data_IF_214423884171
#
_entry.id   IF_214423884171
#
_cell.length_a   1.000
_cell.length_b   1.000
_cell.length_c   1.000
_cell.angle_alpha   90.00
_cell.angle_beta   90.00
_cell.angle_gamma   90.00
#
_symmetry.space_group_name_H-M   'P 1'
#
loop_
_entity.id
_entity.type
_entity.pdbx_description
1 polymer ?
#
# COMPACT_ATOMS: atom_id res chain seq x y z
N UNK A 1 -5.60 -25.72 3.41
CA UNK A 1 -4.24 -25.82 2.60
C UNK A 1 -4.41 -25.06 1.64
N UNK A 2 -3.86 -23.86 0.64
CA UNK A 2 -4.25 -23.94 -0.12
C UNK A 2 -3.51 -24.16 -1.30
N UNK A 3 -3.77 -24.34 -2.48
CA UNK A 3 -3.43 -25.41 -3.44
C UNK A 3 -2.91 -24.11 -4.50
N UNK A 4 -2.01 -23.86 -5.40
CA UNK A 4 -1.88 -23.14 -6.43
C UNK A 4 -2.64 -22.94 -7.58
N UNK A 5 -3.80 -24.42 -7.70
CA UNK A 5 -4.98 -24.30 -8.48
C UNK A 5 -6.09 -23.36 -8.12
N UNK A 6 -5.86 -22.83 -6.93
CA UNK A 6 -7.40 -22.25 -6.12
C UNK A 6 -6.63 -20.96 -6.16
N UNK A 7 -5.53 -20.64 -6.38
CA UNK A 7 -5.07 -19.15 -6.58
C UNK A 7 -5.01 -18.95 -7.85
N UNK A 8 -4.33 -19.32 -8.65
CA UNK A 8 -4.68 -19.53 -10.10
C UNK A 8 -6.26 -19.26 -10.41
N UNK A 9 -7.45 -20.21 -10.23
CA UNK A 9 -8.72 -19.87 -10.53
C UNK A 9 -9.29 -18.96 -9.69
N UNK A 10 -8.84 -18.37 -8.59
CA UNK A 10 -9.65 -17.23 -7.62
C UNK A 10 -8.65 -15.83 -8.71
N UNK A 11 -7.53 -15.62 -9.19
CA UNK A 11 -7.00 -14.79 -10.39
C UNK A 11 -8.02 -14.64 -11.37
N UNK A 12 -8.03 -15.35 -11.84
CA UNK A 12 -8.72 -15.29 -13.11
C UNK A 12 -10.51 -14.81 -12.70
N UNK A 13 -10.82 -15.17 -11.64
CA UNK A 13 -11.98 -14.50 -11.30
C UNK A 13 -11.70 -13.04 -11.23
N UNK A 14 -10.52 -12.24 -10.26
CA UNK A 14 -10.48 -11.07 -10.36
C UNK A 14 -10.12 -10.60 -11.37
N UNK A 15 -9.08 -10.72 -12.60
CA UNK A 15 -9.46 -10.34 -13.92
C UNK A 15 -10.38 -10.34 -14.36
N UNK A 16 -11.16 -11.30 -14.38
CA UNK A 16 -12.89 -10.68 -15.33
C UNK A 16 -13.89 -10.15 -14.11
N UNK A 17 -14.08 -9.70 -12.93
CA UNK A 17 -14.65 -9.02 -11.91
C UNK A 17 -13.65 -7.26 -12.53
N UNK A 18 -12.58 -7.24 -12.12
CA UNK A 18 -11.87 -6.03 -12.90
C UNK A 18 -12.17 -5.56 -14.25
N UNK A 19 -12.18 -6.52 -15.39
CA UNK A 19 -12.48 -5.98 -16.60
C UNK A 19 -14.26 -5.18 -16.64
N UNK A 20 -14.85 -5.56 -15.78
CA UNK A 20 -16.23 -5.53 -15.62
C UNK A 20 -16.39 -4.22 -14.65
N UNK A 21 -16.46 -4.08 -13.07
CA UNK A 21 -16.27 -2.90 -12.17
C UNK A 21 -15.23 -2.05 -12.68
N UNK A 22 -14.20 -1.81 -13.08
CA UNK A 22 -13.23 -0.79 -13.03
C UNK A 22 -12.62 -1.27 -11.41
N UNK A 23 -11.06 -0.19 -11.22
CA UNK A 23 -10.97 -0.44 -10.24
C UNK A 23 -11.30 0.43 -9.49
N UNK A 24 -11.57 0.86 -7.87
CA UNK A 24 -11.97 1.52 -7.12
C UNK A 24 -11.14 2.77 -6.41
N UNK A 25 -11.46 4.05 -6.88
CA UNK A 25 -11.08 5.25 -6.05
C UNK A 25 -10.55 4.87 -4.84
N UNK A 26 -9.31 4.69 -4.38
CA UNK A 26 -9.06 4.46 -2.71
C UNK A 26 -8.73 5.90 -2.11
N UNK A 27 -9.25 5.87 -0.83
CA UNK A 27 -9.00 6.96 0.06
C UNK A 27 -7.59 7.07 0.63
N UNK A 28 -6.35 8.31 0.50
CA UNK A 28 -5.08 7.92 0.17
C UNK A 28 -4.88 7.86 2.27
N UNK A 29 -5.47 8.38 2.51
CA UNK A 29 -5.27 8.37 4.56
C UNK A 29 -5.13 6.89 5.13
N UNK A 30 -6.71 6.20 4.51
CA UNK A 30 -6.74 4.61 4.72
C UNK A 30 -5.48 3.85 4.05
N UNK A 31 -5.22 3.92 3.22
CA UNK A 31 -3.68 3.28 2.85
C UNK A 31 -2.76 3.67 3.75
N UNK A 32 -2.53 4.56 3.93
CA UNK A 32 -1.00 5.31 4.36
C UNK A 32 -1.01 4.74 6.32
N UNK A 33 -2.28 5.03 6.64
CA UNK A 33 -2.13 4.77 8.19
C UNK A 33 -1.15 3.38 8.86
N UNK A 34 -1.71 2.38 8.29
CA UNK A 34 -0.86 1.44 8.69
C UNK A 34 0.94 1.38 8.56
N UNK A 35 1.49 2.23 7.51
CA UNK A 35 2.82 2.36 6.82
C UNK A 35 3.04 3.52 8.16
N UNK A 36 2.26 4.57 8.61
CA UNK A 36 2.75 5.33 9.42
C UNK A 36 2.75 5.06 10.66
N UNK A 37 1.80 3.95 11.13
CA UNK A 37 2.16 2.91 12.27
C UNK A 37 3.42 2.29 12.70
N UNK A 38 3.51 1.81 11.27
CA UNK A 38 5.22 0.87 11.53
C UNK A 38 6.45 2.03 11.59
N UNK A 39 6.28 3.08 10.17
CA UNK A 39 7.43 4.08 10.58
C UNK A 39 7.59 4.63 12.04
N UNK A 40 6.18 5.10 12.78
CA UNK A 40 6.67 5.73 14.16
C UNK A 40 7.05 4.59 15.23
N UNK A 41 7.33 3.49 14.73
CA UNK A 41 7.61 2.04 15.20
C UNK A 41 8.85 2.13 15.10
N UNK A 42 9.37 2.14 13.84
CA UNK A 42 11.08 2.51 13.76
C UNK A 42 12.05 3.36 14.44
N UNK A 43 11.11 4.45 14.55
CA UNK A 43 11.84 5.75 14.86
C UNK A 43 11.52 5.24 16.43
N UNK A 44 10.61 5.05 16.62
CA UNK A 44 10.43 5.33 18.38
C UNK A 44 12.01 4.18 19.31
N UNK A 45 12.07 3.00 19.03
CA UNK A 45 12.96 2.04 19.63
C UNK A 45 14.49 2.78 19.29
N UNK A 46 14.79 3.38 18.41
CA UNK A 46 16.58 3.92 18.15
C UNK A 46 16.23 5.23 19.18
N UNK A 47 14.93 6.36 19.24
CA UNK A 47 14.69 7.26 20.28
C UNK A 47 14.83 7.21 21.69
N UNK A 48 14.13 6.10 22.48
CA UNK A 48 14.32 5.47 23.69
C UNK A 48 15.40 5.14 23.96
N UNK A 49 15.72 4.07 23.31
CA UNK A 49 17.32 3.51 23.84
C UNK A 49 18.83 4.11 23.47
N UNK A 50 18.62 5.59 22.32
CA UNK A 50 19.71 5.60 21.78
C UNK A 50 19.74 7.30 22.76
N UNK A 51 18.41 7.57 22.74
CA UNK A 51 18.56 8.92 23.42
C UNK A 51 19.70 9.06 25.01
N UNK A 52 18.95 8.63 25.46
CA UNK A 52 20.44 8.35 26.36
C UNK A 52 21.68 8.50 26.60
N UNK A 53 22.31 7.81 25.29
CA UNK A 53 23.50 8.28 24.99
C UNK A 53 24.08 9.58 24.75
N UNK A 54 22.89 10.15 24.21
CA UNK A 54 23.24 11.79 23.31
C UNK A 54 23.32 12.77 24.73
N UNK A 55 22.60 12.93 25.88
CA UNK A 55 23.08 13.54 26.79
C UNK A 55 24.00 13.19 27.71
N UNK A 56 25.02 12.14 27.50
CA UNK A 56 25.81 11.67 28.46
C UNK A 56 27.11 12.81 28.49
N UNK A 57 27.49 13.32 29.12
CA UNK A 57 28.74 13.85 28.81
C UNK A 57 30.05 13.20 28.71
N UNK A 58 30.38 12.33 28.61
CA UNK A 58 31.59 11.23 28.56
C UNK A 58 31.78 10.82 27.35
N UNK A 59 30.49 10.89 26.06
CA UNK A 59 30.94 10.56 25.12
C UNK A 59 31.58 11.20 24.38
N UNK A 60 32.92 10.89 23.26
CA UNK A 60 33.37 11.83 22.27
C UNK A 60 32.73 12.25 21.09
N UNK A 61 32.90 13.20 20.53
CA UNK A 61 32.22 13.79 19.33
C UNK A 61 31.75 12.47 17.99
N UNK A 62 32.35 11.81 17.92
CA UNK A 62 32.59 10.87 16.97
C UNK A 62 31.21 9.82 17.66
N UNK A 63 31.39 9.66 18.81
CA UNK A 63 30.18 8.37 18.90
C UNK A 63 28.61 8.86 19.00
N UNK A 64 28.42 10.52 19.62
CA UNK A 64 27.62 10.83 19.41
C UNK A 64 27.24 11.20 17.93
N UNK A 65 27.59 11.80 17.26
CA UNK A 65 26.93 11.73 15.51
C UNK A 65 27.10 10.07 14.93
N UNK A 66 27.52 9.12 15.58
CA UNK A 66 27.00 7.79 15.32
C UNK A 66 25.48 7.26 15.84
N UNK A 67 25.53 7.93 16.81
CA UNK A 67 23.81 8.19 17.27
C UNK A 67 22.76 8.53 16.26
N UNK A 68 23.44 9.97 16.27
CA UNK A 68 22.91 10.86 15.30
C UNK A 68 22.68 9.73 14.22
N UNK A 69 23.41 9.35 13.52
CA UNK A 69 23.47 8.67 11.82
C UNK A 69 22.60 7.41 12.10
N UNK A 70 22.31 6.95 13.37
CA UNK A 70 21.29 5.61 13.97
C UNK A 70 20.53 6.13 13.79
N UNK A 71 19.73 7.00 14.49
CA UNK A 71 18.50 7.48 14.59
C UNK A 71 18.43 7.42 12.91
N UNK A 72 18.64 8.75 12.08
CA UNK A 72 18.42 8.93 10.98
C UNK A 72 18.04 8.22 10.41
N UNK A 73 19.08 6.92 9.79
CA UNK A 73 18.95 5.92 9.35
C UNK A 73 17.58 4.94 9.31
N UNK A 74 17.26 4.34 10.65
CA UNK A 74 16.20 4.02 11.39
C UNK A 74 14.58 4.82 10.34
N UNK A 75 14.67 6.23 10.63
CA UNK A 75 13.78 7.40 9.84
C UNK A 75 13.57 6.88 8.40
N UNK A 76 14.82 6.86 7.83
CA UNK A 76 15.03 6.67 6.38
C UNK A 76 14.42 4.94 5.99
N UNK A 77 14.51 4.16 6.87
CA UNK A 77 14.03 2.96 6.64
C UNK A 77 12.34 2.79 6.76
N UNK A 78 11.96 3.51 8.03
CA UNK A 78 10.78 4.11 8.45
C UNK A 78 10.00 4.51 7.15
N UNK A 79 10.38 5.51 6.57
CA UNK A 79 9.55 6.55 5.05
C UNK A 79 9.45 5.31 4.30
N UNK A 80 10.60 4.22 3.87
CA UNK A 80 10.86 3.61 2.84
C UNK A 80 9.66 3.17 3.20
N UNK A 81 9.25 2.01 4.54
CA UNK A 81 8.62 0.70 4.75
C UNK A 81 7.06 1.92 4.88
N UNK A 82 7.13 2.75 4.96
CA UNK A 82 5.34 3.45 4.95
C UNK A 82 5.34 3.81 3.31
N UNK A 83 6.17 4.55 2.59
CA UNK A 83 5.99 4.04 1.11
C UNK A 83 5.50 2.48 0.30
N UNK A 84 6.41 1.29 0.74
CA UNK A 84 6.06 -0.03 0.42
C UNK A 84 4.95 -0.46 0.88
N UNK A 85 4.12 0.15 2.00
CA UNK A 85 2.80 -0.33 2.70
C UNK A 85 1.96 0.35 2.02
N UNK A 86 2.20 1.84 1.56
CA UNK A 86 0.85 2.84 1.54
C UNK A 86 0.89 1.96 -0.03
N UNK A 87 1.88 1.89 -1.04
CA UNK A 87 1.38 1.33 -2.55
C UNK A 87 0.97 -0.46 -2.32
N UNK A 88 1.28 -0.81 -1.49
CA UNK A 88 0.67 -2.57 -1.62
C UNK A 88 -0.90 -2.18 -0.61
N UNK A 89 -1.06 -1.79 0.05
CA UNK A 89 -2.52 -1.18 0.84
C UNK A 89 -3.17 -0.50 -0.35
N UNK A 90 -2.65 0.19 -0.69
CA UNK A 90 -3.71 0.94 -2.18
C UNK A 90 -4.25 -0.06 -3.22
N UNK A 91 -2.65 -0.66 -3.69
CA UNK A 91 -3.40 -2.13 -4.52
C UNK A 91 -4.24 -2.73 -3.97
N UNK A 92 -4.02 -3.69 -2.91
CA UNK A 92 -5.05 -4.50 -2.16
C UNK A 92 -6.27 -3.53 -1.90
N UNK A 93 -6.66 -2.48 -1.70
CA UNK A 93 -7.76 -1.58 -1.46
C UNK A 93 -8.87 -1.29 -2.58
N UNK A 94 -7.94 -0.88 -3.87
CA UNK A 94 -8.40 -1.04 -5.31
C UNK A 94 -9.04 -2.24 -5.60
N UNK A 95 -9.18 -2.98 -5.18
CA UNK A 95 -9.98 -4.59 -5.26
C UNK A 95 -11.19 -4.25 -5.07
N UNK A 96 -12.17 -4.52 -5.83
CA UNK A 96 -13.78 -4.80 -5.52
C UNK A 96 -14.15 -5.65 -4.37
N UNK A 97 -14.88 -4.81 -3.26
CA UNK A 97 -14.76 -5.40 -1.43
C UNK A 97 -15.20 -6.75 -1.72
N UNK A 98 -16.24 -6.86 -2.45
CA UNK A 98 -16.85 -8.26 -2.39
C UNK A 98 -15.84 -9.57 -2.97
N UNK A 99 -14.73 -9.39 -3.73
CA UNK A 99 -13.61 -10.02 -4.13
C UNK A 99 -13.07 -10.08 -2.89
N UNK A 100 -12.45 -9.31 -1.94
CA UNK A 100 -12.02 -9.39 -0.99
C UNK A 100 -11.78 -9.83 0.05
N UNK A 101 -13.07 -9.63 0.58
CA UNK A 101 -13.61 -10.59 1.41
C UNK A 101 -14.22 -12.22 1.65
N UNK A 102 -14.68 -12.39 0.37
CA UNK A 102 -14.83 -14.10 0.07
C UNK A 102 -13.44 -14.63 -0.91
N UNK A 103 -12.47 -13.98 -1.41
CA UNK A 103 -11.41 -14.64 -1.88
C UNK A 103 -10.40 -14.95 -0.72
N UNK A 104 -10.01 -16.93 -1.07
CA UNK A 104 -9.16 -17.41 0.29
C UNK A 104 -7.91 -16.69 0.18
N UNK A 105 -7.63 -16.21 -1.49
CA UNK A 105 -6.26 -16.02 -1.52
C UNK A 105 -6.01 -14.56 -0.90
N UNK A 106 -7.09 -13.85 -1.07
CA UNK A 106 -6.70 -12.72 -0.38
C UNK A 106 -6.32 -12.36 1.18
N UNK A 107 -7.34 -13.19 1.78
CA UNK A 107 -7.17 -13.44 3.37
C UNK A 107 -6.02 -14.48 3.67
N UNK A 108 -5.57 -14.99 2.61
CA UNK A 108 -4.26 -15.74 3.34
C UNK A 108 -2.97 -15.11 3.01
N UNK A 109 -2.87 -14.55 1.79
CA UNK A 109 -1.93 -13.48 1.77
C UNK A 109 -1.82 -12.42 2.70
N UNK A 110 -2.85 -11.74 2.87
CA UNK A 110 -3.11 -10.82 3.82
C UNK A 110 -2.60 -11.25 5.06
N UNK A 111 -3.40 -11.93 5.61
CA UNK A 111 -2.80 -13.02 6.75
C UNK A 111 -1.10 -12.83 7.05
N UNK A 112 -0.62 -13.99 5.57
CA UNK A 112 0.73 -13.74 5.75
C UNK A 112 1.81 -12.71 5.67
N UNK A 113 1.17 -11.45 5.30
CA UNK A 113 2.46 -10.14 4.77
C UNK A 113 2.13 -9.39 6.29
N UNK A 114 1.26 -9.76 7.08
CA UNK A 114 1.06 -9.37 8.28
C UNK A 114 1.82 -9.77 9.38
N UNK A 115 1.77 -10.88 9.52
CA UNK A 115 2.75 -11.99 10.20
C UNK A 115 4.00 -11.81 9.95
N UNK A 116 4.99 -11.19 8.66
CA UNK A 116 6.20 -10.90 7.78
C UNK A 116 6.53 -9.92 8.86
N UNK A 117 5.40 -8.67 8.91
CA UNK A 117 5.66 -7.61 9.26
C UNK A 117 5.70 -7.25 10.65
N UNK A 118 4.57 -8.21 11.51
CA UNK A 118 5.05 -8.41 13.24
C UNK A 118 6.48 -9.22 13.67
N UNK A 119 6.61 -10.23 13.15
CA UNK A 119 8.09 -10.68 13.11
C UNK A 119 9.25 -9.77 12.87
N UNK A 120 9.17 -8.96 11.63
CA UNK A 120 10.44 -8.60 11.47
C UNK A 120 10.65 -6.96 12.71
N UNK A 121 9.25 -6.42 12.81
CA UNK A 121 8.87 -5.51 13.59
C UNK A 121 9.52 -5.67 15.07
N UNK A 122 9.39 -7.03 15.55
CA UNK A 122 9.60 -7.61 16.77
C UNK A 122 11.55 -7.56 16.74
N UNK A 123 11.81 -8.45 15.77
CA UNK A 123 13.25 -8.46 15.67
C UNK A 123 13.97 -6.89 15.27
N UNK A 124 13.28 -5.86 15.09
CA UNK A 124 14.13 -5.12 14.97
C UNK A 124 14.03 -4.55 16.30
N UNK A 125 12.94 -4.71 17.17
CA UNK A 125 13.20 -3.95 18.52
C UNK A 125 13.99 -4.92 19.20
N UNK A 126 14.34 -6.09 19.19
CA UNK A 126 14.73 -6.95 19.77
C UNK A 126 16.37 -6.36 19.32
N UNK A 127 17.25 -5.74 18.23
CA UNK A 127 18.26 -5.77 18.07
C UNK A 127 18.64 -4.56 17.67
N UNK A 128 17.68 -3.71 18.10
CA UNK A 128 18.04 -2.08 18.84
C UNK A 128 18.22 -2.44 20.28
N UNK A 129 17.76 -2.96 21.28
CA UNK A 129 17.36 -3.25 22.52
C UNK A 129 19.09 -4.15 23.13
N UNK A 130 19.49 -5.49 21.64
CA UNK A 130 20.31 -5.54 21.58
C UNK A 130 21.81 -4.80 21.90
N UNK A 131 22.00 -3.68 20.67
CA UNK A 131 22.77 -2.82 20.34
C UNK A 131 22.62 -1.91 21.78
N UNK A 132 21.82 -1.60 22.35
CA UNK A 132 21.54 -0.40 23.32
C UNK A 132 22.56 -1.43 24.86
N UNK A 133 22.32 -2.81 24.97
CA UNK A 133 22.95 -3.26 26.13
C UNK A 133 24.23 -3.55 25.81
N UNK A 134 24.69 -4.12 24.89
CA UNK A 134 26.05 -4.62 24.74
C UNK A 134 27.09 -3.38 24.25
N UNK A 135 27.10 -1.86 24.34
CA UNK A 135 27.08 -0.81 23.67
C UNK A 135 27.71 -0.81 22.17
N UNK A 136 27.28 -1.87 21.34
CA UNK A 136 27.88 -2.25 20.41
C UNK A 136 28.10 -1.18 18.98
N UNK A 137 28.94 -0.62 18.65
CA UNK A 137 29.28 0.44 17.55
C UNK A 137 27.83 0.89 16.39
N UNK A 138 27.73 1.82 16.51
CA UNK A 138 27.53 2.20 15.07
C UNK A 138 27.46 1.54 13.84
N UNK A 139 28.37 1.05 13.45
CA UNK A 139 28.36 0.38 11.96
C UNK A 139 28.37 -1.01 12.40
N UNK A 140 28.00 -1.38 13.22
CA UNK A 140 27.73 -2.83 13.74
C UNK A 140 25.94 -3.14 13.91
N UNK A 141 25.36 -1.94 14.27
CA UNK A 141 23.92 -1.82 14.09
C UNK A 141 23.23 -1.46 12.91
N UNK A 142 24.19 -0.61 11.89
CA UNK A 142 24.15 -0.38 10.55
C UNK A 142 23.96 -1.94 10.06
N UNK A 143 25.43 -2.32 10.14
CA UNK A 143 25.54 -3.86 9.09
C UNK A 143 23.94 -4.77 9.27
N UNK A 144 24.42 -4.96 10.22
CA UNK A 144 22.96 -6.08 10.88
C UNK A 144 21.66 -5.48 10.37
N UNK A 145 21.25 -4.16 10.62
CA UNK A 145 20.09 -3.78 9.95
C UNK A 145 19.98 -4.33 8.34
N UNK A 146 20.75 -3.98 7.34
CA UNK A 146 20.82 -3.94 6.28
C UNK A 146 20.82 -5.68 5.68
N UNK A 147 21.58 -6.15 6.85
CA UNK A 147 21.91 -7.81 6.33
C UNK A 147 20.73 -8.43 6.90
N UNK A 148 19.53 -7.69 7.51
CA UNK A 148 18.32 -7.99 8.49
C UNK A 148 16.86 -8.54 7.14
N UNK A 149 17.49 -6.84 6.46
CA UNK A 149 16.64 -6.53 5.85
C UNK A 149 16.75 -7.15 4.06
N UNK A 150 17.98 -7.34 4.36
CA UNK A 150 18.22 -8.38 2.98
C UNK A 150 18.21 -9.81 3.31
N UNK A 151 17.68 -10.28 4.54
CA UNK A 151 18.01 -11.44 4.87
C UNK A 151 16.40 -11.96 5.08
N UNK A 152 15.65 -10.92 5.62
CA UNK A 152 13.80 -10.81 5.35
C UNK A 152 13.28 -11.34 4.22
N UNK A 153 13.79 -9.97 2.64
CA UNK A 153 13.82 -10.24 2.05
C UNK A 153 13.81 -11.19 0.80
N UNK A 154 14.93 -12.02 0.75
CA UNK A 154 15.19 -12.94 0.29
C UNK A 154 14.55 -14.17 0.67
N UNK A 155 13.79 -14.11 2.47
CA UNK A 155 13.57 -15.06 3.14
C UNK A 155 11.73 -15.13 2.40
N UNK A 156 11.24 -13.87 2.30
CA UNK A 156 9.68 -13.77 1.65
C UNK A 156 10.06 -14.13 0.68
N UNK A 157 10.90 -13.78 -0.40
CA UNK A 157 10.94 -14.06 -1.86
C UNK A 157 10.95 -15.55 -2.00
N UNK A 158 11.54 -15.96 -1.95
CA UNK A 158 11.70 -17.55 -1.44
C UNK A 158 9.98 -18.50 -1.14
N UNK A 159 9.91 -17.59 -0.08
CA UNK A 159 8.52 -18.08 0.64
C UNK A 159 7.55 -17.99 -0.72
N UNK A 160 7.17 -17.04 -0.74
CA UNK A 160 5.89 -16.26 -2.34
C UNK A 160 6.54 -16.71 -3.57
N UNK A 161 8.00 -17.23 -4.02
CA UNK A 161 7.65 -18.14 -4.98
C UNK A 161 7.46 -19.35 -5.19
N UNK A 162 7.07 -19.98 -4.00
CA UNK A 162 6.70 -21.55 -3.81
C UNK A 162 5.24 -21.69 -3.58
N UNK A 163 4.42 -20.44 -4.05
CA UNK A 163 3.08 -19.77 -4.28
C UNK A 163 3.26 -19.74 -5.82
N UNK A 164 4.26 -19.30 -6.46
CA UNK A 164 4.66 -19.04 -8.07
C UNK A 164 3.31 -17.73 -8.04
N UNK A 165 3.74 -16.79 -7.05
CA UNK A 165 2.99 -15.54 -7.07
C UNK A 165 3.71 -14.41 -8.28
N UNK A 166 4.91 -14.89 -8.59
CA UNK A 166 5.85 -13.64 -9.45
C UNK A 166 5.06 -14.52 -11.13
N UNK A 167 4.40 -15.55 -10.99
CA UNK A 167 3.57 -15.79 -12.67
C UNK A 167 2.23 -15.09 -12.34
N UNK A 168 2.03 -15.00 -10.99
CA UNK A 168 0.54 -14.59 -11.09
C UNK A 168 0.85 -12.64 -10.94
N UNK A 169 1.62 -12.33 -10.56
CA UNK A 169 2.21 -11.00 -11.02
C UNK A 169 2.18 -10.89 -12.69
N UNK A 170 2.77 -11.46 -13.17
CA UNK A 170 3.18 -11.48 -14.66
C UNK A 170 1.22 -11.20 -15.14
N UNK A 171 0.51 -12.12 -14.93
CA UNK A 171 -0.60 -11.93 -15.65
C UNK A 171 -1.71 -10.75 -14.94
N UNK A 172 -1.15 -10.60 -14.08
CA UNK A 172 -2.12 -9.10 -13.27
C UNK A 172 -1.66 -7.95 -14.05
N UNK A 173 -0.46 -7.70 -14.23
CA UNK A 173 0.62 -6.43 -15.05
C UNK A 173 -0.70 -6.13 -15.87
N UNK A 174 -1.16 -6.89 -17.28
CA UNK A 174 -1.87 -6.01 -18.41
C UNK A 174 -2.96 -5.45 -17.89
N UNK A 175 -3.77 -6.51 -16.65
CA UNK A 175 -5.21 -5.92 -16.04
C UNK A 175 -4.75 -4.67 -15.44
N UNK A 176 -3.73 -4.41 -14.54
CA UNK A 176 -3.80 -2.83 -14.18
C UNK A 176 -3.39 -2.16 -15.00
N UNK A 177 -3.05 -2.02 -16.25
CA UNK A 177 -2.64 -0.98 -17.35
C UNK A 177 -4.18 -0.71 -17.93
N UNK A 178 -5.08 -2.22 -17.93
CA UNK A 178 -6.84 -1.86 -18.31
C UNK A 178 -7.60 -0.96 -17.38
N UNK A 179 -7.30 -1.13 -16.10
CA UNK A 179 -7.90 -0.70 -15.00
C UNK A 179 -7.58 1.01 -15.24
N UNK A 180 -5.80 1.27 -15.28
CA UNK A 180 -5.44 2.70 -15.63
C UNK A 180 -6.09 2.85 -16.33
N UNK A 181 -6.17 2.75 -17.61
CA UNK A 181 -6.61 3.07 -18.96
C UNK A 181 -8.06 3.72 -18.56
N UNK A 182 -9.06 2.56 -17.72
CA UNK A 182 -10.48 3.20 -17.92
C UNK A 182 -10.62 3.99 -16.77
N UNK A 183 -9.76 4.29 -15.65
CA UNK A 183 -9.73 5.62 -14.70
C UNK A 183 -9.32 6.78 -15.65
N UNK A 184 -8.66 6.81 -16.33
CA UNK A 184 -8.29 7.95 -17.12
C UNK A 184 -9.47 8.76 -18.12
N UNK A 185 -10.06 7.33 -18.46
CA UNK A 185 -11.20 7.71 -19.09
C UNK A 185 -12.32 8.28 -18.24
N UNK A 186 -12.85 7.65 -17.09
CA UNK A 186 -13.34 8.10 -16.20
C UNK A 186 -13.52 9.45 -15.68
N UNK A 187 -12.15 9.47 -15.50
CA UNK A 187 -11.37 11.41 -15.08
C UNK A 187 -11.64 12.46 -16.38
N UNK A 188 -12.33 11.74 -17.04
CA UNK A 188 -12.11 12.35 -18.08
C UNK A 188 -13.96 12.50 -18.86
N UNK A 189 -14.80 12.13 -18.36
CA UNK A 189 -16.05 11.73 -18.61
C UNK A 189 -17.06 13.03 -17.28
N UNK A 190 -16.46 13.19 -15.82
CA UNK A 190 -16.57 14.02 -15.01
C UNK A 190 -16.96 15.51 -16.03
N UNK A 191 -16.85 15.52 -17.06
CA UNK A 191 -16.67 16.89 -17.90
C UNK A 191 -17.98 17.02 -18.56
N UNK A 192 -18.98 16.17 -18.70
CA UNK A 192 -20.30 16.15 -19.41
C UNK A 192 -20.99 16.13 -18.41
N UNK A 193 -21.18 17.06 -18.02
CA UNK A 193 -22.77 17.39 -17.61
C UNK A 193 -23.80 17.35 -18.48
N UNK A 194 -24.17 15.60 -17.73
CA UNK A 194 -25.46 14.99 -18.74
C UNK A 194 -26.64 15.96 -18.16
N UNK A 195 -25.96 16.79 -17.49
CA UNK A 195 -27.35 18.16 -17.00
C UNK A 195 -27.95 19.30 -17.54
N UNK A 196 -26.49 19.43 -18.63
CA UNK A 196 -26.60 21.06 -19.67
C UNK A 196 -27.81 20.72 -20.39
N UNK A 197 -27.72 19.75 -21.04
CA UNK A 197 -28.68 19.77 -22.47
C UNK A 197 -29.78 18.82 -22.20
N UNK A 198 -30.84 18.89 -22.44
CA UNK A 198 -32.27 17.46 -22.47
C UNK A 198 -31.67 16.45 -24.03
N UNK A 199 -31.55 15.22 -22.95
CA UNK A 199 -31.22 14.61 -23.99
C UNK A 199 -32.45 14.01 -25.14
N UNK A 200 -33.57 14.37 -24.88
CA UNK A 200 -34.45 14.41 -26.20
C UNK A 200 -35.03 14.94 -26.91
N UNK A 201 -34.21 16.64 -26.41
CA UNK A 201 -34.59 17.96 -27.50
C UNK A 201 -33.26 18.21 -28.13
N UNK A 202 -32.33 17.80 -27.35
CA UNK A 202 -30.78 18.97 -27.21
C UNK A 202 -30.81 20.40 -27.06
N UNK A 203 -31.70 20.91 -26.23
CA UNK A 203 -31.87 21.55 -25.83
C UNK A 203 -31.19 22.35 -24.42
N UNK A 204 -30.84 23.16 -24.74
CA UNK A 204 -30.00 23.60 -23.10
C UNK A 204 -30.99 23.68 -21.50
N UNK A 205 -30.52 22.92 -20.51
CA UNK A 205 -31.29 23.01 -19.23
C UNK A 205 -31.46 23.68 -18.23
N UNK A 206 -31.90 24.08 -17.21
CA UNK A 206 -31.73 25.20 -15.96
C UNK A 206 -33.33 24.94 -15.08
N UNK A 207 -32.76 24.13 -14.11
CA UNK A 207 -33.34 23.63 -12.80
C UNK A 207 -34.46 22.20 -13.63
N UNK A 208 -33.82 21.23 -14.07
CA UNK A 208 -34.30 20.34 -14.25
C UNK A 208 -35.50 19.91 -15.73
N UNK A 209 -35.44 21.53 -16.39
CA UNK A 209 -36.28 21.82 -17.61
C UNK A 209 -35.30 22.48 -18.52
N UNK A 210 -36.03 21.90 -19.62
CA UNK A 210 -35.16 22.43 -20.99
C UNK A 210 -35.77 24.02 -21.21
N UNK A 211 -35.29 24.68 -22.71
CA UNK A 211 -35.64 26.36 -22.65
C UNK A 211 -36.86 26.12 -23.52
N UNK A 212 -37.53 24.85 -24.01
CA UNK A 212 -38.90 24.57 -23.91
C UNK A 212 -39.51 24.38 -23.14
N UNK A 213 -39.67 23.97 -21.52
CA UNK A 213 -40.52 23.95 -20.83
C UNK A 213 -40.23 21.95 -20.32
N UNK A 214 -39.55 21.18 -21.36
CA UNK A 214 -39.80 20.04 -21.04
C UNK A 214 -38.68 19.78 -20.29
N UNK A 215 -39.42 18.44 -19.03
CA UNK A 215 -38.82 17.85 -18.08
C UNK A 215 -37.42 17.12 -19.08
N UNK A 216 -36.73 16.68 -18.22
CA UNK A 216 -35.44 15.80 -18.36
C UNK A 216 -35.77 14.58 -19.20
N UNK A 217 -35.06 14.16 -20.57
CA UNK A 217 -35.39 12.96 -20.68
C UNK A 217 -36.95 12.99 -21.61
N UNK A 218 -37.41 14.07 -21.71
CA UNK A 218 -39.27 14.21 -22.39
C UNK A 218 -38.92 15.07 -23.61
N UNK A 219 -39.73 14.50 -24.44
CA UNK A 219 -39.95 15.61 -25.82
C UNK A 219 -41.39 16.16 -25.78
N UNK A 220 -41.92 17.09 -25.76
CA UNK A 220 -44.08 17.22 -26.01
C UNK A 220 -44.18 17.17 -27.28
N UNK A 221 -43.34 16.69 -28.29
CA UNK A 221 -44.05 16.42 -29.53
C UNK A 221 -44.21 15.09 -29.76
N UNK A 222 -45.68 15.13 -29.00
CA UNK A 222 -46.55 14.20 -29.65
C UNK A 222 -48.03 14.50 -29.27
#
# INVERSE_FOLDING_TARGET
MITEKIIQKELGVLVKVLSYSGLKSVSFWKSVWPGLMLCSWFVFWPLMFFSGRLYSPFNISEERLGVVVSIGTSFVLGLLSLIFIGSARSLYLSAPYSFRINSKMYFFLSKKIKRYAAVFSFWYAVLVVFCALFNLSTICFLSAIIASVIGFSVYMNIDFNRYKINELAYILTPCKRVGESIISTSSSFDGIKIDEHNPATGLPMNGGVDVAGNPYGYSRHE
#
